data_IF_479767381470
#
_entry.id   IF_479767381470
#
_cell.length_a   1.000
_cell.length_b   1.000
_cell.length_c   1.000
_cell.angle_alpha   90.00
_cell.angle_beta   90.00
_cell.angle_gamma   90.00
#
_symmetry.space_group_name_H-M   'P 1'
#
loop_
_entity.id
_entity.type
_entity.pdbx_description
1 polymer ?
#
# COMPACT_ATOMS: atom_id res chain seq x y z
N UNK A 1 0.00 14.97 5.80
CA UNK A 1 0.04 13.58 4.62
C UNK A 1 -0.03 12.25 5.43
N UNK A 2 -0.67 10.87 4.48
CA UNK A 2 -0.89 9.85 5.35
C UNK A 2 0.21 9.01 4.99
N UNK A 3 0.40 7.84 5.68
CA UNK A 3 1.58 6.98 5.51
C UNK A 3 0.65 5.97 5.70
N UNK A 4 0.61 4.49 5.07
CA UNK A 4 -0.38 3.83 5.17
C UNK A 4 1.04 2.46 5.00
N UNK A 5 0.85 1.31 6.26
CA UNK A 5 1.11 0.21 5.66
C UNK A 5 0.00 -0.37 5.36
N UNK A 6 -0.05 -1.71 4.24
CA UNK A 6 -0.56 -2.17 3.64
C UNK A 6 -0.45 -3.63 3.39
N UNK A 7 -1.08 -4.79 3.48
CA UNK A 7 -0.70 -6.39 3.45
C UNK A 7 -1.77 -6.31 2.37
N UNK A 8 -0.71 -6.78 0.94
CA UNK A 8 -1.62 -7.05 -0.12
C UNK A 8 -1.59 -9.01 -0.44
N UNK A 9 -2.88 -9.40 -0.29
CA UNK A 9 -3.00 -10.70 0.10
C UNK A 9 -2.77 -11.08 -2.01
N UNK A 10 -2.50 -12.47 -2.33
CA UNK A 10 -2.66 -12.20 -3.97
C UNK A 10 -2.86 -13.88 -3.87
N UNK A 11 -3.32 -14.50 -5.14
CA UNK A 11 -2.92 -15.76 -5.37
C UNK A 11 -1.74 -16.34 -5.29
N UNK A 12 -1.91 -17.61 -5.37
CA UNK A 12 -0.72 -18.23 -5.03
C UNK A 12 0.40 -18.05 -6.02
N UNK A 13 1.76 -17.83 -5.47
CA UNK A 13 2.50 -18.10 -6.27
C UNK A 13 2.98 -16.70 -7.24
N UNK A 14 1.94 -15.53 -7.03
CA UNK A 14 1.66 -14.39 -7.62
C UNK A 14 2.49 -13.14 -6.97
N UNK A 15 2.87 -12.85 -5.76
CA UNK A 15 3.23 -12.02 -4.92
C UNK A 15 4.85 -11.13 -6.21
N UNK A 16 5.53 -12.04 -6.43
CA UNK A 16 6.40 -11.06 -7.46
C UNK A 16 5.48 -10.35 -8.52
N UNK A 17 4.78 -11.14 -9.13
CA UNK A 17 4.13 -10.64 -10.21
C UNK A 17 3.37 -9.46 -9.63
N UNK A 18 2.91 -9.58 -8.74
CA UNK A 18 2.03 -8.53 -8.16
C UNK A 18 2.90 -7.18 -7.48
N UNK A 19 4.06 -7.47 -6.64
CA UNK A 19 5.22 -6.36 -6.31
C UNK A 19 5.73 -5.46 -7.72
N UNK A 20 5.80 -5.77 -8.75
CA UNK A 20 6.03 -5.95 -9.79
C UNK A 20 5.45 -4.56 -10.21
N UNK A 21 4.15 -4.79 -10.23
CA UNK A 21 2.90 -4.09 -10.62
C UNK A 21 2.66 -3.06 -9.87
N UNK A 22 2.72 -2.86 -8.31
CA UNK A 22 2.66 -2.50 -7.29
C UNK A 22 3.42 -1.32 -7.35
N UNK A 23 4.77 -1.51 -7.57
CA UNK A 23 5.64 -0.79 -7.91
C UNK A 23 5.60 0.78 -9.06
N UNK A 24 4.58 0.14 -10.01
CA UNK A 24 4.25 1.07 -10.88
C UNK A 24 3.41 2.22 -10.30
N UNK A 25 2.75 2.35 -8.84
CA UNK A 25 1.79 3.37 -8.20
C UNK A 25 2.76 4.50 -7.91
N UNK A 26 2.27 5.69 -8.11
CA UNK A 26 2.58 7.03 -7.27
C UNK A 26 2.56 6.57 -5.85
N UNK A 27 3.44 6.81 -4.57
CA UNK A 27 3.75 6.37 -3.80
C UNK A 27 3.76 5.18 -3.04
N UNK A 28 3.50 4.06 -3.76
CA UNK A 28 3.93 3.05 -3.36
C UNK A 28 5.11 2.63 -3.11
N UNK A 29 5.38 1.85 -2.38
CA UNK A 29 6.87 1.22 -1.90
C UNK A 29 6.93 0.23 -1.28
N UNK A 30 7.69 -0.68 -2.28
CA UNK A 30 7.55 -2.22 -1.74
C UNK A 30 8.42 -2.62 -0.73
N UNK A 31 7.84 -3.32 0.58
CA UNK A 31 9.20 -3.80 1.41
C UNK A 31 9.34 -5.28 0.74
N UNK A 32 8.67 -6.24 1.07
CA UNK A 32 8.73 -7.80 0.74
C UNK A 32 7.51 -8.43 0.30
N UNK A 33 8.27 -9.30 -0.22
CA UNK A 33 7.58 -10.29 -0.61
C UNK A 33 7.04 -12.00 0.34
N UNK A 34 6.29 -12.35 0.74
CA UNK A 34 6.28 -13.59 1.68
C UNK A 34 5.74 -14.23 1.29
N UNK A 35 6.44 -15.45 0.90
CA UNK A 35 5.97 -16.98 0.59
C UNK A 35 5.25 -16.67 -1.26
N UNK A 36 5.94 -15.45 -1.68
CA UNK A 36 5.38 -15.37 -3.10
C UNK A 36 3.69 -15.26 -3.35
N UNK A 37 3.29 -15.33 -1.88
CA UNK A 37 1.56 -15.11 -1.68
C UNK A 37 0.80 -13.80 -0.73
N UNK A 38 1.81 -12.86 -0.65
CA UNK A 38 1.63 -12.07 0.53
C UNK A 38 2.66 -10.57 0.37
N UNK A 39 2.08 -9.38 -0.31
CA UNK A 39 3.36 -8.45 -0.49
C UNK A 39 3.10 -7.20 0.76
N UNK A 40 3.78 -7.31 1.31
CA UNK A 40 4.45 -5.86 2.06
C UNK A 40 4.30 -4.38 1.39
N UNK A 41 3.73 -3.78 1.39
CA UNK A 41 3.91 -2.50 0.74
C UNK A 41 3.49 -1.04 1.92
N UNK A 42 3.98 -0.08 1.71
CA UNK A 42 3.74 0.97 2.02
C UNK A 42 3.13 1.94 0.83
N UNK A 43 1.98 3.06 1.73
CA UNK A 43 1.81 3.93 0.72
C UNK A 43 1.57 5.43 1.47
N UNK A 44 1.83 6.44 0.64
CA UNK A 44 2.25 7.38 1.30
C UNK A 44 1.50 8.30 0.25
N UNK A 45 1.29 9.48 1.04
CA UNK A 45 0.09 10.69 0.57
C UNK A 45 -1.13 11.27 1.13
N UNK A 46 -1.57 11.35 0.45
CA UNK A 46 -3.30 11.77 1.00
C UNK A 46 -4.53 10.65 1.42
N UNK A 47 -4.87 10.80 2.61
CA UNK A 47 -5.78 9.81 2.61
C UNK A 47 -6.60 9.42 1.48
N UNK A 48 -7.19 10.04 0.75
CA UNK A 48 -8.28 9.44 -0.29
C UNK A 48 -6.91 8.54 -1.09
N UNK A 49 -5.91 8.97 -1.61
CA UNK A 49 -5.17 8.37 -2.41
C UNK A 49 -4.80 7.17 -1.84
N UNK A 50 -4.77 7.00 -0.95
CA UNK A 50 -4.75 5.28 0.01
C UNK A 50 -5.76 4.54 -0.16
N UNK A 51 -6.96 5.25 0.45
CA UNK A 51 -8.12 4.56 0.06
C UNK A 51 -8.26 3.88 -1.34
N UNK A 52 -7.98 5.32 -2.36
CA UNK A 52 -8.39 4.50 -3.98
C UNK A 52 -7.12 4.03 -4.67
N UNK A 53 -6.28 3.86 -3.85
CA UNK A 53 -5.13 2.80 -4.66
C UNK A 53 -5.50 1.08 -4.10
N UNK A 54 -5.72 1.32 -2.28
CA UNK A 54 -6.10 0.50 -1.92
C UNK A 54 -7.57 -0.80 -3.09
N UNK A 55 -8.41 0.25 -3.08
CA UNK A 55 -9.44 -0.53 -3.81
C UNK A 55 -9.12 -0.54 -5.35
N UNK A 56 -8.72 0.29 -5.96
CA UNK A 56 -7.68 0.11 -7.03
C UNK A 56 -7.47 -1.29 -7.65
N UNK A 57 -6.53 -1.86 -6.71
CA UNK A 57 -5.31 -3.45 -6.30
C UNK A 57 -6.48 -4.18 -6.35
N UNK A 58 -7.66 -4.28 -5.92
CA UNK A 58 -8.89 -5.56 -5.56
C UNK A 58 -9.27 -5.42 -6.87
N UNK A 59 -9.65 -4.40 -7.54
CA UNK A 59 -10.84 -4.24 -8.55
C UNK A 59 -10.22 -4.53 -10.06
N UNK A 60 -8.59 -4.21 -9.75
CA UNK A 60 -8.43 -4.16 -11.52
C UNK A 60 -6.93 -5.21 -11.93
N UNK A 61 -6.70 -6.02 -10.50
CA UNK A 61 -5.51 -7.06 -10.30
C UNK A 61 -6.38 -8.04 -10.03
N UNK A 62 -6.30 -9.00 -11.12
CA UNK A 62 -6.63 -10.35 -11.04
C UNK A 62 -6.25 -11.20 -10.33
N UNK A 63 -4.68 -11.19 -9.80
CA UNK A 63 -4.05 -11.98 -9.08
C UNK A 63 -4.20 -11.25 -7.71
N UNK A 64 -4.70 -10.22 -7.62
CA UNK A 64 -5.37 -9.97 -5.99
C UNK A 64 -6.24 -10.06 -5.26
N UNK A 65 -6.39 -10.96 -3.76
CA UNK A 65 -7.49 -11.69 -3.21
C UNK A 65 -8.23 -10.48 -2.25
N UNK A 66 -6.97 -9.77 -2.14
CA UNK A 66 -7.30 -8.37 -1.11
C UNK A 66 -6.48 -7.64 -0.65
N UNK A 67 -6.81 -6.26 -0.45
CA UNK A 67 -5.41 -5.35 0.17
C UNK A 67 -6.42 -4.81 1.90
N UNK A 68 -5.16 -4.84 2.44
CA UNK A 68 -5.77 -4.97 3.61
C UNK A 68 -4.62 -3.51 4.40
N UNK A 69 -4.85 -2.30 5.10
CA UNK A 69 -4.38 -1.44 5.61
C UNK A 69 -4.47 -1.61 7.05
N UNK A 70 -3.01 -2.19 7.43
CA UNK A 70 -2.42 -2.67 8.73
C UNK A 70 -2.82 -1.86 9.53
N UNK A 71 -2.16 -0.16 9.34
CA UNK A 71 -1.43 0.90 10.00
C UNK A 71 -1.61 1.80 9.02
N UNK A 72 -2.00 2.73 9.80
CA UNK A 72 -2.46 4.16 9.20
C UNK A 72 -1.48 5.13 10.01
N UNK A 73 -0.58 6.04 9.75
CA UNK A 73 -0.25 7.33 10.31
C UNK A 73 -0.35 8.59 10.09
N UNK A 74 -0.53 10.23 10.06
CA UNK A 74 -0.69 11.02 9.87
C UNK A 74 0.25 11.88 10.19
N UNK A 75 1.56 12.73 9.37
CA UNK A 75 2.00 13.17 9.58
C UNK A 75 1.29 14.89 10.38
N UNK A 76 1.26 14.88 11.97
CA UNK A 76 0.88 16.05 12.13
C UNK A 76 1.75 17.24 11.71
N UNK A 77 0.89 18.47 11.42
CA UNK A 77 2.38 19.76 11.52
C UNK A 77 2.94 19.77 12.95
N UNK A 78 3.55 19.63 12.94
CA UNK A 78 4.57 20.32 14.21
C UNK A 78 3.73 21.78 13.69
N UNK A 79 3.06 22.50 14.80
CA UNK A 79 2.53 23.97 14.62
C UNK A 79 3.91 24.40 15.69
N UNK A 80 4.64 24.88 14.85
CA UNK A 80 5.66 25.46 15.71
C UNK A 80 5.47 26.47 16.61
N UNK A 81 5.36 26.96 17.31
CA UNK A 81 5.02 27.42 18.52
C UNK A 81 6.22 28.62 18.69
N UNK A 82 5.86 29.37 17.14
CA UNK A 82 6.71 30.53 17.35
C UNK A 82 7.05 31.47 18.63
N UNK A 83 7.53 31.34 19.41
CA UNK A 83 8.14 32.00 20.20
C UNK A 83 7.85 33.89 20.29
#
# INVERSE_FOLDING_TARGET
MAVAGVLVQTKAGKGEKVAALLKGFPGTSINEVVDNCQVVTVIEGEISLVERITSQFVREMEDVLGAYPVYINYEDEVLGSAS
#
